data_IF_177041204348
#
_entry.id   IF_177041204348
#
_cell.length_a   1.000
_cell.length_b   1.000
_cell.length_c   1.000
_cell.angle_alpha   90.00
_cell.angle_beta   90.00
_cell.angle_gamma   90.00
#
_symmetry.space_group_name_H-M   'P 1'
#
loop_
_entity.id
_entity.type
_entity.pdbx_description
1 polymer ?
#
# COMPACT_ATOMS: atom_id res chain seq x y z
N UNK A 1 -7.30 -2.19 -11.67
CA UNK A 1 -8.45 -2.05 -10.80
C UNK A 1 -7.86 -3.90 -10.20
N UNK A 2 -7.82 -4.24 -8.87
CA UNK A 2 -7.61 -5.44 -8.63
C UNK A 2 -9.24 -6.44 -8.39
N UNK A 3 -10.20 -7.25 -9.16
CA UNK A 3 -10.82 -8.08 -9.22
C UNK A 3 -10.77 -9.20 -8.19
N UNK A 4 -11.40 -9.39 -7.30
CA UNK A 4 -11.47 -10.59 -6.12
C UNK A 4 -11.06 -9.65 -4.89
N UNK A 5 -11.16 -10.96 -3.99
CA UNK A 5 -10.48 -10.58 -2.62
C UNK A 5 -9.14 -11.62 -2.67
N UNK A 6 -8.21 -10.43 -2.14
CA UNK A 6 -7.09 -10.54 -1.66
C UNK A 6 -6.63 -11.88 -1.21
N UNK A 7 -7.97 -12.20 -0.50
CA UNK A 7 -7.20 -13.48 0.51
C UNK A 7 -7.67 -14.77 -0.47
N UNK A 8 -8.19 -14.78 -1.89
CA UNK A 8 -8.43 -15.64 -2.61
C UNK A 8 -6.87 -15.88 -3.31
N UNK A 9 -6.61 -14.57 -3.74
CA UNK A 9 -5.28 -15.18 -4.60
C UNK A 9 -4.20 -15.42 -3.76
N UNK A 10 -4.31 -14.42 -2.24
CA UNK A 10 -3.28 -15.37 -1.50
C UNK A 10 -3.41 -17.07 -1.14
N UNK A 11 -4.59 -17.63 -1.47
CA UNK A 11 -5.01 -18.99 -1.48
C UNK A 11 -4.28 -19.97 -2.90
N UNK A 12 -4.42 -19.23 -4.24
CA UNK A 12 -4.24 -19.22 -5.01
C UNK A 12 -2.51 -19.70 -5.00
N UNK A 13 -1.93 -19.27 -4.14
CA UNK A 13 -0.25 -18.96 -4.67
C UNK A 13 0.15 -19.61 -2.99
N UNK A 14 -0.56 -20.18 -2.49
CA UNK A 14 -0.30 -20.99 -1.82
C UNK A 14 0.24 -19.81 -0.33
N UNK A 15 0.07 -18.97 -0.19
CA UNK A 15 0.36 -17.77 0.57
C UNK A 15 0.36 -17.85 2.26
N UNK A 16 1.41 -18.15 3.25
CA UNK A 16 0.65 -18.07 4.73
C UNK A 16 0.26 -16.61 4.90
N UNK A 17 1.51 -15.55 4.67
CA UNK A 17 1.36 -14.77 4.69
C UNK A 17 1.11 -13.13 4.27
N UNK A 18 0.77 -12.52 4.51
CA UNK A 18 0.08 -11.35 3.92
C UNK A 18 1.22 -10.15 4.66
N UNK A 19 1.93 -9.47 3.68
CA UNK A 19 2.61 -7.93 4.53
C UNK A 19 2.48 -6.91 4.36
N UNK A 20 2.10 -6.12 5.18
CA UNK A 20 1.66 -4.92 5.20
C UNK A 20 2.31 -3.31 5.69
N UNK A 21 2.76 -2.54 5.57
CA UNK A 21 3.32 -1.66 5.91
C UNK A 21 2.26 -0.49 6.81
N UNK A 22 2.68 0.01 7.81
CA UNK A 22 1.94 0.81 8.75
C UNK A 22 2.71 2.30 8.52
N UNK A 23 1.56 3.60 8.19
CA UNK A 23 2.66 4.87 8.53
C UNK A 23 2.37 5.91 10.18
N UNK A 24 0.95 5.21 10.68
CA UNK A 24 0.42 6.00 11.49
C UNK A 24 -0.71 4.98 12.10
N UNK A 25 -1.17 5.41 13.72
CA UNK A 25 -1.51 5.15 14.50
C UNK A 25 -3.47 4.77 13.40
N UNK A 26 -3.85 5.25 12.53
CA UNK A 26 -4.96 5.55 11.91
C UNK A 26 -4.53 4.28 10.83
N UNK A 27 -3.45 4.13 10.05
CA UNK A 27 -3.48 2.92 9.44
C UNK A 27 -3.55 1.85 9.91
N UNK A 28 -3.03 1.34 11.30
CA UNK A 28 -3.27 0.25 11.98
C UNK A 28 -4.35 0.37 12.13
N UNK A 29 -5.68 1.01 12.77
CA UNK A 29 -7.03 0.52 12.96
C UNK A 29 -7.83 0.15 11.61
N UNK A 30 -7.43 0.61 10.27
CA UNK A 30 -7.91 0.10 9.60
C UNK A 30 -7.50 -0.88 8.63
N UNK A 31 -6.22 -1.47 8.72
CA UNK A 31 -5.35 -2.36 8.09
C UNK A 31 -5.79 -3.46 9.33
N UNK A 32 -6.03 -3.65 10.77
CA UNK A 32 -6.00 -4.35 11.69
C UNK A 32 -7.75 -5.08 10.88
N UNK A 33 -8.73 -4.18 10.75
CA UNK A 33 -9.93 -4.66 10.50
C UNK A 33 -9.70 -5.56 9.48
N UNK A 34 -9.17 -5.24 8.43
CA UNK A 34 -9.04 -5.81 7.22
C UNK A 34 -8.45 -7.34 7.43
N UNK A 35 -7.42 -7.40 8.06
CA UNK A 35 -6.31 -8.31 8.97
C UNK A 35 -7.39 -9.50 9.23
N UNK A 36 -8.43 -9.16 10.26
CA UNK A 36 -9.00 -9.86 10.90
C UNK A 36 -10.29 -11.52 10.23
N UNK A 37 -10.60 -9.83 8.97
CA UNK A 37 -11.84 -10.37 7.66
C UNK A 37 -10.86 -11.44 6.96
N UNK A 38 -9.82 -10.81 6.60
CA UNK A 38 -9.05 -11.97 5.80
C UNK A 38 -9.01 -13.15 6.58
N UNK A 39 -8.41 -13.42 7.97
CA UNK A 39 -8.36 -14.55 8.51
C UNK A 39 -9.51 -15.28 8.66
N UNK A 40 -10.04 -14.34 9.13
CA UNK A 40 -12.08 -15.44 8.90
C UNK A 40 -12.36 -16.33 7.73
N UNK A 41 -12.47 -15.08 6.33
CA UNK A 41 -12.48 -15.59 4.82
C UNK A 41 -11.42 -16.65 4.33
N UNK A 42 -9.72 -16.49 4.97
CA UNK A 42 -8.97 -16.97 4.47
C UNK A 42 -8.24 -18.15 5.22
N UNK A 43 -8.83 -18.88 5.93
CA UNK A 43 -8.34 -19.74 6.06
C UNK A 43 -6.91 -20.15 6.87
N UNK A 44 -6.54 -18.80 7.74
CA UNK A 44 -5.51 -18.56 8.28
C UNK A 44 -4.57 -18.22 7.62
N UNK A 45 -4.63 -17.24 6.68
CA UNK A 45 -4.06 -16.06 6.44
C UNK A 45 -3.57 -15.35 7.41
N UNK A 46 -2.14 -15.06 8.07
CA UNK A 46 -1.47 -14.21 9.08
C UNK A 46 -1.22 -12.62 7.77
N UNK A 47 -1.48 -11.66 8.77
CA UNK A 47 -0.80 -10.46 8.11
C UNK A 47 -0.20 -9.89 9.30
N UNK A 48 1.24 -9.59 8.03
CA UNK A 48 2.45 -9.69 9.50
C UNK A 48 2.51 -7.70 9.21
N UNK A 49 2.66 -7.08 10.10
CA UNK A 49 2.88 -5.27 10.13
C UNK A 49 3.96 -4.90 10.53
N UNK A 50 4.67 -4.15 9.60
CA UNK A 50 5.71 -3.26 9.54
C UNK A 50 5.46 -1.96 9.35
N UNK A 51 6.14 -1.07 10.36
CA UNK A 51 5.99 0.34 10.94
C UNK A 51 7.05 0.47 10.03
N UNK A 52 6.44 2.12 9.42
CA UNK A 52 7.38 2.87 8.17
C UNK A 52 8.59 3.52 9.13
N UNK A 53 9.70 3.60 8.16
CA UNK A 53 10.65 5.01 9.20
C UNK A 53 9.49 6.16 9.46
N UNK A 54 9.76 7.37 10.83
CA UNK A 54 8.47 8.26 10.47
C UNK A 54 9.50 9.49 9.28
N UNK A 55 10.54 9.46 9.12
CA UNK A 55 10.64 10.23 7.52
C UNK A 55 9.94 9.98 6.44
N UNK A 56 9.13 8.67 6.56
CA UNK A 56 8.19 8.18 5.22
C UNK A 56 6.99 8.22 5.25
N UNK A 57 6.31 8.23 6.49
CA UNK A 57 5.35 8.29 7.76
C UNK A 57 4.01 9.51 6.77
N UNK A 58 4.87 10.40 5.85
CA UNK A 58 3.91 11.68 5.18
C UNK A 58 3.47 11.55 4.30
N UNK A 59 4.57 10.43 3.37
CA UNK A 59 4.07 9.73 2.09
C UNK A 59 3.17 9.06 1.17
N UNK A 60 1.76 9.12 0.69
CA UNK A 60 1.21 8.26 0.23
C UNK A 60 0.80 8.61 -1.45
N UNK A 61 0.70 7.92 -2.42
CA UNK A 61 0.28 8.12 -3.45
C UNK A 61 -0.95 8.91 -3.54
N UNK A 62 -1.90 9.02 -2.82
CA UNK A 62 -2.90 10.14 -3.16
C UNK A 62 -2.23 11.67 -3.30
N UNK A 63 -1.68 11.96 -2.21
CA UNK A 63 -1.32 13.12 -1.72
C UNK A 63 0.10 13.48 -3.09
N UNK A 64 1.09 12.29 -3.40
CA UNK A 64 1.85 12.81 -4.77
C UNK A 64 0.99 12.83 -5.90
N UNK A 65 -0.16 11.82 -6.45
CA UNK A 65 -0.83 11.88 -7.57
C UNK A 65 -1.79 13.74 -7.05
N UNK A 66 -1.81 14.07 -6.18
CA UNK A 66 -2.28 15.64 -6.26
C UNK A 66 -1.23 16.76 -6.51
N UNK A 67 0.17 16.45 -6.26
CA UNK A 67 1.38 17.40 -6.41
C UNK A 67 1.49 16.89 -8.00
N UNK A 68 1.34 16.27 -8.82
CA UNK A 68 1.29 16.33 -10.23
C UNK A 68 0.55 17.32 -10.79
N UNK A 69 -1.05 16.59 -10.21
CA UNK A 69 -1.97 17.77 -10.89
C UNK A 69 -1.78 19.15 -10.77
N UNK A 70 -1.17 19.26 -9.37
CA UNK A 70 -0.82 20.72 -9.42
C UNK A 70 0.50 21.37 -9.73
N UNK A 71 1.36 20.38 -10.72
CA UNK A 71 2.62 20.59 -11.12
C UNK A 71 3.70 20.65 -10.38
N UNK A 72 3.70 20.06 -8.81
CA UNK A 72 4.49 20.28 -8.30
C UNK A 72 5.62 19.54 -8.22
N UNK A 73 6.82 19.69 -7.71
CA UNK A 73 8.14 18.31 -7.76
C UNK A 73 7.86 17.63 -7.11
N UNK A 74 7.88 16.60 -7.53
CA UNK A 74 7.55 15.18 -7.08
C UNK A 74 9.11 13.83 -7.13
N UNK A 75 10.15 14.82 -7.33
CA UNK A 75 11.76 13.73 -7.00
C UNK A 75 11.99 13.68 -5.50
N UNK A 76 11.53 14.35 -4.57
CA UNK A 76 11.56 13.72 -3.15
C UNK A 76 11.28 12.90 -2.84
N UNK A 77 9.98 12.24 -3.45
CA UNK A 77 9.12 11.58 -3.00
C UNK A 77 8.99 9.75 -3.82
N UNK A 78 9.43 9.96 -4.65
CA UNK A 78 9.97 8.95 -5.65
C UNK A 78 11.04 8.46 -6.21
N UNK A 79 11.40 7.02 -6.09
CA UNK A 79 13.02 6.55 -7.08
C UNK A 79 12.98 7.22 -7.80
N UNK A 80 13.96 7.60 -8.57
CA UNK A 80 14.78 7.82 -9.71
C UNK A 80 14.27 7.17 -10.85
N UNK A 81 14.04 5.88 -10.47
CA UNK A 81 13.33 5.01 -12.05
C UNK A 81 12.26 4.96 -12.40
N UNK A 82 11.44 6.05 -11.42
CA UNK A 82 10.22 5.67 -11.65
C UNK A 82 9.60 7.10 -12.19
N UNK A 83 10.33 7.96 -12.27
CA UNK A 83 10.03 9.19 -12.62
C UNK A 83 9.58 9.89 -13.91
N UNK A 84 10.32 9.34 -14.44
CA UNK A 84 10.03 8.99 -16.13
C UNK A 84 8.83 8.08 -16.31
N UNK A 85 8.24 7.32 -16.05
CA UNK A 85 7.02 6.85 -15.76
C UNK A 85 6.05 7.25 -15.52
N UNK A 86 5.85 7.87 -14.29
CA UNK A 86 5.33 8.78 -13.60
C UNK A 86 4.98 10.39 -15.06
N UNK A 87 5.97 10.70 -14.81
CA UNK A 87 5.96 11.81 -15.88
C UNK A 87 5.48 11.67 -17.19
N UNK A 88 5.53 10.47 -17.98
CA UNK A 88 4.80 10.49 -19.20
C UNK A 88 3.03 10.08 -19.13
N UNK A 89 2.88 9.52 -17.79
CA UNK A 89 1.81 9.12 -17.83
C UNK A 89 0.41 9.59 -17.79
N UNK A 90 0.25 10.79 -17.24
CA UNK A 90 -0.49 11.89 -16.94
C UNK A 90 -1.15 11.55 -16.09
N UNK A 91 -0.48 10.51 -14.89
CA UNK A 91 -1.70 10.53 -13.65
C UNK A 91 -2.46 11.50 -13.14
#
# INVERSE_FOLDING_TARGET
QFEGLTVNYCKEESAKYLLRGLRSSSDFDYEKTISQLNHIIGDEIETVFLISKPEFSHISSTIVREIIKGKGNIEPFLPKEILDTVANNNL
#
